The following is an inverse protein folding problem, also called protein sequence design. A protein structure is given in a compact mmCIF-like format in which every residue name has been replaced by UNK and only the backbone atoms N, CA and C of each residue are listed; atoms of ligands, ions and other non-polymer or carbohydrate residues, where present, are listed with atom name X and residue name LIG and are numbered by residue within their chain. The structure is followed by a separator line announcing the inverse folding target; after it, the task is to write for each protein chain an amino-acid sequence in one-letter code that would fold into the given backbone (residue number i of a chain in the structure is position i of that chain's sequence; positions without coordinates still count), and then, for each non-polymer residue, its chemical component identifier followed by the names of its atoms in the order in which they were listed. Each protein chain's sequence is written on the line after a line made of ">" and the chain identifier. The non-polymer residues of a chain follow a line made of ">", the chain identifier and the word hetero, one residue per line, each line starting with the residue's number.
data_IF_442925125149
#
_entry.id   IF_442925125149
#
_cell.length_a   1.000
_cell.length_b   1.000
_cell.length_c   1.000
_cell.angle_alpha   90.00
_cell.angle_beta   90.00
_cell.angle_gamma   90.00
#
_symmetry.space_group_name_H-M   'P 1'
#
loop_
_entity.id
_entity.type
_entity.pdbx_description
1 polymer ?
#
# COMPACT_ATOMS: atom_id res chain seq x y z
N UNK A 1 29.09 -23.30 -8.75
CA UNK A 1 27.65 -23.29 -9.18
C UNK A 1 27.00 -21.92 -8.99
N UNK A 2 26.01 -21.33 -9.46
CA UNK A 2 25.69 -20.13 -9.18
C UNK A 2 24.02 -20.44 -8.65
N UNK A 3 23.21 -20.01 -7.71
CA UNK A 3 21.93 -19.62 -7.64
C UNK A 3 21.65 -18.42 -7.15
N UNK A 4 20.62 -18.38 -7.69
CA UNK A 4 19.58 -17.56 -7.31
C UNK A 4 18.30 -17.50 -6.38
N UNK A 5 18.15 -16.90 -5.23
CA UNK A 5 16.47 -16.71 -4.62
C UNK A 5 16.33 -15.40 -4.57
N UNK A 6 15.05 -15.07 -5.26
CA UNK A 6 14.06 -14.25 -5.79
C UNK A 6 12.45 -14.40 -4.74
N UNK A 7 12.04 -13.31 -4.43
CA UNK A 7 10.76 -13.29 -4.26
C UNK A 7 9.59 -13.20 -5.35
N UNK A 8 10.62 -12.05 -6.40
CA UNK A 8 9.89 -11.80 -7.94
C UNK A 8 10.36 -12.16 -8.97
N UNK A 9 10.78 -13.26 -9.35
CA UNK A 9 11.56 -13.65 -10.24
C UNK A 9 11.59 -12.93 -11.39
N UNK A 10 9.84 -12.09 -11.90
CA UNK A 10 10.12 -11.78 -12.90
C UNK A 10 10.90 -10.33 -13.02
N UNK A 11 11.57 -9.83 -13.97
CA UNK A 11 11.47 -8.39 -13.74
C UNK A 11 10.74 -7.42 -14.76
N UNK A 12 10.84 -6.13 -14.29
CA UNK A 12 9.50 -4.94 -15.12
C UNK A 12 10.52 -4.59 -16.36
N UNK A 13 11.72 -4.72 -16.27
CA UNK A 13 12.48 -4.30 -17.42
C UNK A 13 12.32 -5.40 -18.76
N UNK A 14 12.14 -6.52 -18.66
CA UNK A 14 11.63 -7.14 -19.62
C UNK A 14 13.06 -8.55 -19.55
N UNK A 15 14.10 -7.83 -18.66
CA UNK A 15 15.53 -8.76 -18.67
C UNK A 15 15.21 -10.48 -18.27
N UNK A 16 13.89 -10.81 -18.22
CA UNK A 16 13.71 -11.72 -17.46
C UNK A 16 14.59 -12.93 -17.77
N UNK A 17 14.80 -13.20 -19.24
CA UNK A 17 15.37 -14.10 -19.88
C UNK A 17 17.06 -14.01 -19.76
N UNK A 18 17.45 -12.74 -19.45
CA UNK A 18 18.51 -12.48 -19.26
C UNK A 18 18.92 -13.51 -17.70
N UNK A 19 18.46 -13.12 -16.84
CA UNK A 19 18.80 -14.04 -15.72
C UNK A 19 18.27 -15.53 -15.82
N UNK A 20 17.49 -15.85 -16.93
CA UNK A 20 17.21 -17.68 -17.23
C UNK A 20 18.66 -17.75 -17.80
N UNK A 21 19.06 -17.06 -18.69
CA UNK A 21 20.35 -17.63 -19.09
C UNK A 21 21.85 -17.93 -18.51
N UNK A 22 21.92 -16.83 -17.36
CA UNK A 22 23.28 -17.32 -16.31
C UNK A 22 22.51 -17.97 -15.28
N UNK A 23 21.53 -18.17 -14.73
CA UNK A 23 20.83 -18.91 -13.53
C UNK A 23 20.71 -20.47 -13.97
N UNK A 24 19.83 -20.57 -15.28
CA UNK A 24 19.33 -21.81 -15.50
C UNK A 24 17.84 -21.03 -15.16
N UNK A 25 16.88 -22.12 -15.96
CA UNK A 25 15.73 -22.35 -15.13
C UNK A 25 14.88 -22.20 -13.61
N UNK A 26 13.71 -21.92 -13.38
CA UNK A 26 13.22 -21.64 -11.86
C UNK A 26 13.36 -23.38 -11.81
N UNK A 27 14.12 -23.80 -10.40
CA UNK A 27 14.28 -24.92 -9.87
C UNK A 27 12.90 -25.51 -9.02
N UNK A 28 12.99 -24.33 -8.18
CA UNK A 28 12.00 -24.13 -7.00
C UNK A 28 10.83 -23.39 -6.81
N UNK A 29 9.71 -23.35 -6.74
CA UNK A 29 8.66 -22.44 -6.18
C UNK A 29 8.04 -22.48 -5.39
N UNK A 30 8.09 -22.17 -4.22
CA UNK A 30 7.31 -22.24 -3.43
C UNK A 30 5.87 -21.38 -3.43
N UNK A 31 4.95 -22.24 -3.55
CA UNK A 31 3.58 -21.24 -3.01
C UNK A 31 3.33 -21.21 -1.83
N UNK A 32 2.82 -19.96 -1.73
CA UNK A 32 2.46 -19.48 -0.56
C UNK A 32 1.35 -20.39 -0.40
N UNK A 33 1.76 -21.39 0.87
CA UNK A 33 0.58 -22.18 2.25
C UNK A 33 -0.50 -21.07 2.28
N UNK A 34 -1.62 -20.92 2.50
CA UNK A 34 -2.72 -20.13 3.35
C UNK A 34 -2.00 -18.78 3.57
N UNK A 35 -2.30 -17.61 2.69
CA UNK A 35 -2.18 -16.34 3.02
C UNK A 35 -3.54 -15.99 4.26
N UNK A 36 -2.37 -15.54 5.12
CA UNK A 36 -3.32 -14.89 6.29
C UNK A 36 -4.51 -14.48 5.76
N UNK A 37 -5.96 -14.05 6.85
CA UNK A 37 -6.80 -13.15 6.27
C UNK A 37 -6.16 -11.73 6.51
N UNK A 38 -6.05 -11.07 5.12
CA UNK A 38 -5.58 -9.99 5.30
C UNK A 38 -6.95 -8.64 5.11
N UNK A 39 -6.56 -8.01 5.97
CA UNK A 39 -7.99 -6.46 5.95
C UNK A 39 -7.44 -5.66 5.06
N UNK A 40 -7.81 -5.24 3.94
CA UNK A 40 -7.26 -3.71 3.39
C UNK A 40 -8.77 -2.77 3.26
N UNK A 41 -8.39 -2.04 4.49
CA UNK A 41 -8.69 -0.87 4.58
C UNK A 41 -8.64 0.60 3.58
N UNK A 42 -8.82 0.30 2.57
CA UNK A 42 -9.18 1.23 1.23
C UNK A 42 -9.72 2.52 2.36
N UNK A 43 -9.00 3.71 2.12
CA UNK A 43 -9.76 5.29 3.04
C UNK A 43 -9.58 6.41 1.72
N UNK A 44 -10.34 6.78 1.07
CA UNK A 44 -10.47 7.72 0.03
C UNK A 44 -10.47 8.98 0.56
N UNK A 45 -9.52 9.77 0.35
CA UNK A 45 -9.85 11.02 0.59
C UNK A 45 -9.85 12.12 -0.49
N UNK A 46 -11.03 12.71 -0.38
CA UNK A 46 -11.24 13.99 -0.97
C UNK A 46 -11.92 15.37 -0.25
N UNK A 47 -11.50 16.45 -1.01
CA UNK A 47 -11.56 17.61 -0.80
C UNK A 47 -11.91 18.63 -1.52
N UNK A 48 -13.35 19.46 -1.08
CA UNK A 48 -13.66 20.57 -2.60
C UNK A 48 -12.75 21.60 -2.74
N UNK A 49 -11.18 21.71 -2.39
CA UNK A 49 -10.33 22.41 -3.01
C UNK A 49 -9.45 22.22 -4.13
N UNK A 50 -10.39 23.46 -4.99
CA UNK A 50 -9.88 23.11 -5.95
C UNK A 50 -8.12 23.35 -6.57
N UNK A 51 -7.60 24.12 -5.53
CA UNK A 51 -6.10 23.83 -5.57
C UNK A 51 -5.45 22.67 -5.32
N UNK A 52 -5.75 21.75 -4.90
CA UNK A 52 -5.72 20.46 -4.63
C UNK A 52 -6.46 19.13 -5.33
N UNK A 53 -7.39 19.67 -5.96
CA UNK A 53 -7.90 19.18 -7.05
C UNK A 53 -7.06 19.05 -8.07
N UNK A 54 -6.60 19.77 -8.74
CA UNK A 54 -6.31 20.42 -9.88
C UNK A 54 -4.81 19.45 -9.99
N UNK A 55 -5.06 18.64 -11.41
CA UNK A 55 -3.86 18.04 -11.93
C UNK A 55 -2.96 18.58 -12.83
N UNK A 56 -1.88 18.54 -12.41
CA UNK A 56 -0.50 19.20 -13.42
C UNK A 56 0.15 18.25 -14.27
N UNK A 57 0.18 18.89 -15.51
CA UNK A 57 0.44 17.92 -16.63
C UNK A 57 1.51 18.27 -17.07
N UNK A 58 2.60 17.84 -17.54
CA UNK A 58 3.73 17.89 -18.23
C UNK A 58 3.15 18.78 -19.39
N UNK A 59 4.09 18.61 -20.50
CA UNK A 59 4.24 19.47 -22.52
C UNK A 59 3.71 18.63 -22.58
N UNK A 60 3.83 17.45 -22.77
CA UNK A 60 2.83 15.98 -23.57
C UNK A 60 1.74 15.94 -22.85
N UNK A 61 1.11 16.17 -22.15
CA UNK A 61 -0.29 15.74 -21.94
C UNK A 61 -0.12 14.73 -20.91
N UNK A 62 0.94 14.72 -20.40
CA UNK A 62 0.94 13.77 -18.90
C UNK A 62 0.90 14.14 -17.82
N UNK A 63 0.17 13.29 -16.37
CA UNK A 63 0.35 13.67 -15.15
C UNK A 63 1.89 13.85 -14.69
N UNK A 64 2.05 14.92 -14.08
CA UNK A 64 3.55 14.91 -13.08
C UNK A 64 3.18 14.03 -11.93
N UNK A 65 4.11 13.14 -11.95
CA UNK A 65 3.70 12.17 -10.20
C UNK A 65 4.03 12.67 -9.66
N UNK A 66 5.61 13.11 -9.66
CA UNK A 66 6.51 14.33 -8.94
C UNK A 66 5.94 15.14 -8.35
N UNK A 67 5.02 16.18 -8.80
CA UNK A 67 4.88 17.28 -8.61
C UNK A 67 3.57 16.75 -8.04
N UNK A 68 2.36 15.64 -8.43
CA UNK A 68 1.20 15.76 -7.75
C UNK A 68 1.57 14.85 -6.34
N UNK A 69 2.29 14.08 -6.10
CA UNK A 69 3.11 13.59 -4.73
C UNK A 69 3.61 14.82 -3.40
N UNK A 70 4.42 15.80 -4.62
CA UNK A 70 4.44 16.58 -4.01
C UNK A 70 3.41 17.85 -3.40
N UNK A 71 2.36 17.70 -3.63
CA UNK A 71 1.45 18.41 -3.18
C UNK A 71 0.63 17.88 -2.38
N UNK A 72 0.36 16.46 -2.67
CA UNK A 72 -0.45 15.58 -1.10
C UNK A 72 0.90 15.77 -0.08
N UNK A 73 1.89 15.63 -0.38
CA UNK A 73 2.58 15.96 1.10
C UNK A 73 2.38 16.90 1.85
N UNK A 74 2.27 18.46 0.87
CA UNK A 74 2.05 19.64 1.64
C UNK A 74 1.28 20.01 1.97
N UNK A 75 -0.25 19.22 1.67
CA UNK A 75 -1.55 20.01 1.56
C UNK A 75 -1.22 19.16 3.33
N UNK A 76 -1.88 20.48 4.42
CA UNK A 76 -1.86 20.14 5.31
C UNK A 76 -2.82 19.36 5.88
N UNK A 77 -4.14 19.75 5.65
CA UNK A 77 -5.80 18.89 6.10
C UNK A 77 -5.20 17.19 5.71
N UNK A 78 -4.59 16.97 4.58
CA UNK A 78 -4.61 15.56 4.13
C UNK A 78 -3.16 14.96 5.58
N UNK A 79 -2.76 15.72 5.38
CA UNK A 79 -1.55 15.57 6.64
C UNK A 79 -2.05 14.86 8.22
N UNK A 80 -3.22 16.41 7.98
CA UNK A 80 -3.77 16.34 9.80
C UNK A 80 -4.65 14.69 9.97
N UNK A 81 -5.47 14.56 8.10
CA UNK A 81 -6.50 13.22 8.50
C UNK A 81 -5.47 11.83 8.56
N UNK A 82 -4.36 12.20 7.81
CA UNK A 82 -3.90 10.70 8.11
C UNK A 82 -3.51 10.51 9.58
N UNK A 83 -3.03 11.63 10.58
CA UNK A 83 -2.71 11.83 11.72
C UNK A 83 -4.23 10.76 12.46
N UNK A 84 -5.09 11.31 11.97
CA UNK A 84 -6.48 11.04 12.68
C UNK A 84 -6.64 9.67 12.59
N UNK A 85 -6.24 8.88 11.27
CA UNK A 85 -6.70 7.47 10.57
C UNK A 85 -5.50 6.50 12.02
N UNK A 86 -4.56 6.96 12.09
CA UNK A 86 -3.04 6.54 12.65
C UNK A 86 -3.63 6.24 14.32
N UNK A 87 -4.16 7.63 14.65
CA UNK A 87 -4.84 7.89 16.40
C UNK A 87 -6.06 6.92 16.14
N UNK A 88 -7.08 6.58 15.02
CA UNK A 88 -8.54 5.91 15.35
C UNK A 88 -8.10 4.29 15.73
N UNK A 89 -6.93 3.94 14.84
CA UNK A 89 -6.34 2.52 14.98
C UNK A 89 -5.37 2.21 15.78
N UNK A 90 -4.89 3.07 16.63
CA UNK A 90 -4.10 3.19 17.58
C UNK A 90 -5.52 2.57 18.31
N UNK A 91 -6.29 3.66 18.62
CA UNK A 91 -7.85 3.72 19.79
C UNK A 91 -8.41 2.00 19.56
N UNK A 92 -8.46 1.93 18.08
CA UNK A 92 -8.69 -0.10 17.85
C UNK A 92 -8.01 -0.94 18.67
N UNK A 93 -6.60 -1.04 18.24
CA UNK A 93 -5.88 -1.81 18.99
C UNK A 93 -4.58 -1.24 19.39
N UNK A 94 -4.38 -1.07 21.07
CA UNK A 94 -2.90 -0.12 21.07
C UNK A 94 -1.62 -1.34 21.00
N UNK A 95 -1.99 -2.74 21.03
CA UNK A 95 -0.72 -3.36 20.82
C UNK A 95 0.05 -3.24 19.57
N UNK A 96 -0.77 -3.20 18.95
CA UNK A 96 -0.20 -2.79 17.34
C UNK A 96 1.05 -2.94 16.86
N UNK A 97 2.12 -3.28 16.37
CA UNK A 97 2.77 -2.45 15.40
C UNK A 97 2.35 -1.80 14.19
N UNK A 98 2.75 -0.46 14.08
CA UNK A 98 2.54 -0.16 12.16
C UNK A 98 3.67 0.54 11.76
N UNK A 99 3.67 0.55 10.42
CA UNK A 99 4.43 0.54 9.53
C UNK A 99 3.69 1.71 8.49
N UNK A 100 4.43 3.28 8.87
CA UNK A 100 4.01 4.22 7.82
C UNK A 100 4.92 4.55 6.35
N UNK A 101 4.45 4.11 5.45
CA UNK A 101 4.92 4.25 4.16
C UNK A 101 4.99 5.42 3.22
N UNK A 102 5.62 6.53 3.10
CA UNK A 102 5.57 7.97 2.12
C UNK A 102 6.83 7.72 1.40
N UNK A 103 6.31 8.74 0.03
CA UNK A 103 7.56 8.72 -0.59
C UNK A 103 8.58 10.05 -0.35
N UNK A 104 7.29 11.43 0.75
CA UNK A 104 8.35 12.54 0.84
C UNK A 104 8.69 12.43 2.21
N UNK A 105 9.84 13.18 2.26
CA UNK A 105 10.85 13.39 3.70
C UNK A 105 9.74 13.90 4.66
N UNK A 106 9.60 15.25 3.76
CA UNK A 106 8.59 16.41 4.44
C UNK A 106 7.30 15.38 5.50
N UNK A 107 6.90 14.71 5.04
CA UNK A 107 5.64 14.32 5.52
C UNK A 107 6.26 13.20 5.92
N UNK A 108 7.18 12.52 5.58
CA UNK A 108 7.72 11.66 7.44
C UNK A 108 8.24 12.49 8.60
N UNK A 109 8.49 13.69 8.14
CA UNK A 109 9.02 14.58 9.17
C UNK A 109 7.81 15.22 10.23
N UNK A 110 6.75 15.98 9.63
CA UNK A 110 5.71 16.22 9.83
C UNK A 110 4.87 14.98 10.60
N UNK A 111 4.30 13.89 10.08
CA UNK A 111 3.92 12.80 10.93
C UNK A 111 4.77 12.52 12.20
N UNK A 112 6.03 12.14 11.73
CA UNK A 112 6.84 11.49 13.05
C UNK A 112 6.51 12.82 14.25
N UNK A 113 6.87 13.80 13.88
CA UNK A 113 6.57 15.34 15.16
C UNK A 113 5.25 14.97 15.48
N UNK A 114 3.94 15.23 14.76
CA UNK A 114 2.80 15.01 15.29
C UNK A 114 2.30 14.19 15.98
N UNK A 115 2.76 12.54 15.80
CA UNK A 115 2.74 11.77 16.64
C UNK A 115 3.54 11.70 17.60
N UNK A 116 4.71 12.53 17.85
CA UNK A 116 5.31 12.31 19.57
C UNK A 116 4.52 13.47 20.23
N UNK A 117 4.25 14.51 19.38
CA UNK A 117 3.60 15.78 20.33
C UNK A 117 2.01 15.21 20.72
N UNK A 118 1.34 14.36 20.29
CA UNK A 118 0.46 13.62 20.17
C UNK A 118 0.35 12.54 21.15
N UNK A 119 1.31 11.96 21.51
CA UNK A 119 1.66 11.20 22.28
C UNK A 119 1.10 9.81 22.04
N UNK A 120 0.41 9.41 20.42
CA UNK A 120 -0.06 8.83 20.08
C UNK A 120 1.06 7.17 20.26
N UNK A 121 1.99 6.89 20.46
CA UNK A 121 3.07 5.78 20.22
C UNK A 121 4.14 6.20 20.93
N UNK A 122 5.07 5.29 20.81
CA UNK A 122 6.50 5.35 20.50
C UNK A 122 6.77 5.34 18.83
N UNK A 123 7.84 6.36 18.34
CA UNK A 123 7.82 6.66 16.75
C UNK A 123 9.45 6.36 16.69
N UNK A 124 9.21 5.83 15.37
CA UNK A 124 11.21 6.17 15.28
C UNK A 124 11.12 5.88 13.41
N UNK A 125 11.87 6.69 13.30
CA UNK A 125 12.55 6.32 11.68
C UNK A 125 13.02 5.16 10.76
N UNK A 126 12.75 4.93 9.86
CA UNK A 126 13.26 4.06 8.69
C UNK A 126 13.64 4.64 7.60
N UNK A 127 14.65 5.45 7.58
CA UNK A 127 14.91 6.04 5.97
C UNK A 127 16.50 6.22 5.69
N UNK A 128 16.38 5.90 4.84
CA UNK A 128 18.35 5.56 4.00
C UNK A 128 19.03 6.48 4.51
N UNK A 129 19.92 6.56 4.45
CA UNK A 129 21.14 6.88 5.36
C UNK A 129 21.15 6.97 6.62
N UNK A 130 20.36 6.03 7.48
CA UNK A 130 20.55 5.99 9.02
C UNK A 130 21.61 5.05 9.37
N UNK A 131 22.47 4.75 10.24
CA UNK A 131 23.09 3.73 11.23
C UNK A 131 22.08 2.53 11.11
N UNK A 132 22.74 1.85 11.62
CA UNK A 132 22.22 0.68 11.76
C UNK A 132 21.51 -0.03 12.96
N UNK A 133 22.91 0.70 14.04
CA UNK A 133 22.07 0.67 15.35
C UNK A 133 20.83 1.74 15.46
N UNK A 134 20.38 2.96 14.83
CA UNK A 134 19.23 3.62 14.45
C UNK A 134 18.22 2.98 14.05
N UNK A 135 18.48 2.47 13.22
CA UNK A 135 17.35 1.51 12.56
C UNK A 135 16.70 0.14 13.49
N UNK A 136 17.70 -0.41 14.02
CA UNK A 136 17.14 -1.30 14.76
C UNK A 136 16.19 -1.09 16.40
N UNK A 137 17.10 0.44 16.91
CA UNK A 137 16.13 1.07 17.98
C UNK A 137 14.99 1.02 16.98
N UNK A 138 14.67 1.62 15.84
CA UNK A 138 13.29 1.94 15.37
C UNK A 138 12.14 0.88 15.36
N UNK A 139 13.22 -0.36 15.20
CA UNK A 139 12.42 -1.61 14.82
C UNK A 139 11.51 -2.27 16.08
N UNK A 140 11.91 -1.27 17.31
CA UNK A 140 11.30 -2.03 18.66
C UNK A 140 10.35 -0.75 18.86
N UNK A 141 9.90 0.04 18.14
CA UNK A 141 8.70 1.34 18.37
C UNK A 141 7.45 0.56 17.64
N UNK A 142 6.61 1.32 18.25
CA UNK A 142 5.10 0.70 18.30
C UNK A 142 4.81 1.68 16.45
N UNK A 143 5.34 2.86 16.73
CA UNK A 143 4.69 3.10 15.07
C UNK A 143 6.69 3.71 14.10
N UNK A 144 6.43 3.05 12.94
CA UNK A 144 7.43 2.78 12.30
C UNK A 144 7.92 3.75 10.98
N UNK A 145 8.15 4.72 11.14
CA UNK A 145 7.60 5.54 9.51
C UNK A 145 8.93 5.61 8.55
N UNK A 146 8.58 5.09 7.49
CA UNK A 146 9.78 4.50 6.56
C UNK A 146 9.56 4.93 4.63
N UNK A 147 10.47 5.17 4.27
CA UNK A 147 10.58 5.40 2.72
C UNK A 147 9.89 4.28 1.91
N UNK A 148 9.25 4.00 0.77
CA UNK A 148 9.33 2.66 0.17
C UNK A 148 10.36 2.25 -0.39
N UNK A 149 11.52 2.47 -0.73
CA UNK A 149 12.61 1.99 -0.74
C UNK A 149 13.73 1.60 0.35
N UNK A 150 13.53 1.69 1.62
CA UNK A 150 14.17 1.10 2.54
C UNK A 150 13.20 0.10 3.19
N UNK A 151 11.60 0.48 2.72
CA UNK A 151 10.65 -0.91 3.29
C UNK A 151 10.76 -2.11 2.41
N UNK A 152 11.51 -1.79 0.88
CA UNK A 152 11.33 -2.93 0.17
C UNK A 152 13.07 -3.40 -0.05
N UNK A 153 14.19 -3.08 0.94
CA UNK A 153 15.44 -3.32 0.85
C UNK A 153 15.59 -3.56 2.62
N UNK A 154 15.62 -4.80 2.88
CA UNK A 154 16.01 -5.75 3.93
C UNK A 154 15.34 -5.77 5.30
N UNK A 155 14.38 -4.54 5.46
CA UNK A 155 12.84 -5.30 6.91
C UNK A 155 12.84 -6.13 7.08
N UNK A 156 13.21 -6.51 8.49
CA UNK A 156 13.11 -8.10 8.67
C UNK A 156 12.38 -7.72 10.65
N UNK A 157 11.10 -7.50 10.43
CA UNK A 157 10.52 -6.93 11.19
C UNK A 157 9.51 -7.77 11.79
N UNK A 158 9.44 -8.97 12.56
CA UNK A 158 8.48 -9.81 13.19
C UNK A 158 7.42 -9.54 13.90
N UNK A 159 7.12 -8.65 14.30
CA UNK A 159 6.10 -8.07 14.85
C UNK A 159 4.97 -6.97 14.27
N UNK A 160 5.41 -6.22 13.15
CA UNK A 160 4.16 -5.87 12.16
C UNK A 160 3.39 -6.40 12.10
N UNK A 161 1.64 -5.74 12.65
CA UNK A 161 0.67 -6.75 12.16
C UNK A 161 -0.23 -5.57 11.22
N UNK A 162 0.09 -3.95 11.32
CA UNK A 162 -0.11 -3.35 10.38
C UNK A 162 0.46 -2.12 9.30
N UNK A 163 0.27 -2.54 8.21
CA UNK A 163 1.05 -1.43 7.07
C UNK A 163 0.17 0.08 6.74
N UNK A 164 0.36 1.53 7.11
CA UNK A 164 -0.18 2.54 6.54
C UNK A 164 0.44 2.98 4.90
N UNK A 165 -0.10 3.04 4.08
CA UNK A 165 0.11 3.40 2.98
C UNK A 165 -0.02 4.92 3.13
N UNK A 166 0.64 5.78 3.23
CA UNK A 166 0.67 7.34 3.76
C UNK A 166 0.39 8.23 2.20
N UNK A 167 0.70 7.68 1.05
CA UNK A 167 1.52 7.96 -0.17
C UNK A 167 1.13 6.84 -1.51
N UNK A 168 0.19 7.65 -2.27
CA UNK A 168 0.13 6.60 -3.34
C UNK A 168 1.32 5.87 -4.05
N UNK A 169 1.24 4.33 -4.01
CA UNK A 169 2.41 3.33 -4.57
C UNK A 169 1.43 2.66 -5.68
N UNK A 170 2.29 1.87 -6.90
CA UNK A 170 1.64 1.13 -7.96
C UNK A 170 2.01 0.00 -7.75
N UNK A 171 3.07 -0.06 -7.05
CA UNK A 171 3.62 -2.22 -6.62
C UNK A 171 3.63 -2.04 -5.11
N UNK A 172 2.89 -2.81 -4.44
CA UNK A 172 2.92 -3.03 -3.16
C UNK A 172 3.34 -4.05 -2.33
N UNK A 173 3.63 -5.22 -3.44
CA UNK A 173 3.99 -6.32 -2.89
C UNK A 173 4.96 -6.77 -2.23
N UNK A 174 6.08 -5.97 -1.87
CA UNK A 174 7.07 -6.53 -1.44
C UNK A 174 6.97 -5.61 0.06
N UNK A 175 6.36 -4.56 -0.34
CA UNK A 175 5.62 -4.05 1.44
C UNK A 175 4.77 -5.25 2.23
N UNK A 176 3.77 -5.47 1.49
CA UNK A 176 2.92 -6.25 2.02
C UNK A 176 3.56 -7.38 2.49
N UNK A 177 4.41 -7.97 1.62
CA UNK A 177 5.21 -9.41 2.12
C UNK A 177 5.54 -9.51 3.43
N UNK A 178 6.55 -8.22 3.71
CA UNK A 178 6.90 -7.75 5.02
C UNK A 178 5.97 -7.57 6.68
N UNK A 179 4.89 -7.43 6.39
CA UNK A 179 3.88 -7.43 7.66
C UNK A 179 2.71 -9.35 7.53
N UNK A 180 3.86 -9.76 6.20
CA UNK A 180 2.95 -11.22 6.55
C UNK A 180 3.73 -12.27 6.85
N UNK A 181 5.11 -11.62 7.29
CA UNK A 181 6.21 -12.84 7.56
C UNK A 181 5.98 -13.63 8.78
N UNK A 182 5.17 -13.34 9.73
CA UNK A 182 4.46 -14.14 11.05
C UNK A 182 2.71 -14.18 10.67
N UNK A 183 2.66 -15.28 11.10
CA UNK A 183 1.02 -15.61 11.96
C UNK A 183 0.62 -14.81 12.31
N UNK A 184 0.03 -13.46 11.91
CA UNK A 184 -0.45 -13.04 13.11
C UNK A 184 -2.14 -13.34 12.55
N UNK A 185 -3.08 -12.64 13.89
CA UNK A 185 -4.44 -13.31 13.73
C UNK A 185 -5.28 -12.82 12.56
N UNK A 186 -4.30 -11.38 12.19
CA UNK A 186 -5.65 -10.40 11.02
C UNK A 186 -4.69 -9.40 10.74
N UNK A 187 -3.48 -9.62 9.80
CA UNK A 187 -2.70 -8.39 9.17
C UNK A 187 -3.63 -7.22 8.79
N UNK A 188 -3.31 -5.94 9.14
CA UNK A 188 -4.38 -4.83 8.46
C UNK A 188 -3.68 -4.02 7.70
N UNK A 189 -4.04 -3.63 6.30
CA UNK A 189 -3.46 -3.02 4.97
C UNK A 189 -4.43 -1.63 5.18
N UNK A 190 -3.56 -0.62 5.36
CA UNK A 190 -4.55 1.20 5.28
C UNK A 190 -3.82 1.47 4.06
N UNK A 191 -4.76 1.57 2.84
CA UNK A 191 -4.81 2.44 1.41
C UNK A 191 -5.15 3.50 1.92
N UNK A 192 -4.64 4.81 1.96
CA UNK A 192 -4.93 6.27 1.49
C UNK A 192 -5.29 6.40 -0.01
N UNK A 193 -6.05 6.61 -0.60
CA UNK A 193 -6.35 6.92 -1.99
C UNK A 193 -7.11 8.27 -2.10
N UNK A 194 -6.06 9.04 -3.07
CA UNK A 194 -6.56 10.57 -2.80
C UNK A 194 -7.34 10.18 -4.38
N UNK A 195 -8.31 11.23 -4.56
CA UNK A 195 -9.07 11.64 -5.51
C UNK A 195 -8.66 11.94 -6.88
N UNK A 196 -8.08 11.28 -7.48
CA UNK A 196 -7.12 12.03 -8.78
C UNK A 196 -7.43 10.92 -9.43
N UNK A 197 -7.33 10.92 -11.05
CA UNK A 197 -7.73 9.93 -12.10
C UNK A 197 -6.38 8.73 -12.02
N UNK A 198 -5.19 9.47 -11.87
CA UNK A 198 -3.91 9.09 -11.95
C UNK A 198 -3.89 7.89 -10.41
N UNK A 199 -4.02 8.64 -9.27
CA UNK A 199 -3.82 7.67 -8.29
C UNK A 199 -5.38 6.68 -8.05
N UNK A 200 -6.32 6.78 -8.24
CA UNK A 200 -7.50 5.89 -8.62
C UNK A 200 -6.90 4.99 -9.94
N UNK A 201 -6.66 5.13 -10.63
CA UNK A 201 -5.48 3.91 -11.51
C UNK A 201 -4.12 3.09 -10.72
N UNK A 202 -3.85 3.49 -10.04
CA UNK A 202 -2.64 3.05 -9.12
C UNK A 202 -3.56 1.80 -8.28
N UNK A 203 -4.64 2.70 -7.48
CA UNK A 203 -5.33 1.62 -7.04
C UNK A 203 -6.01 0.67 -7.58
N UNK A 204 -6.49 0.39 -8.50
CA UNK A 204 -7.01 -0.35 -8.87
C UNK A 204 -6.07 -1.51 -9.55
N UNK A 205 -4.86 -1.13 -9.91
CA UNK A 205 -3.74 -2.32 -9.63
C UNK A 205 -3.15 -2.90 -8.59
N UNK A 206 -3.23 -2.02 -7.40
CA UNK A 206 -3.43 -2.98 -5.97
C UNK A 206 -4.16 -3.46 -6.03
N UNK A 207 -5.89 -3.09 -6.05
CA UNK A 207 -7.06 -4.05 -5.76
C UNK A 207 -6.52 -5.51 -6.34
N UNK A 208 -6.80 -5.17 -8.13
CA UNK A 208 -6.31 -6.22 -8.50
C UNK A 208 -5.61 -7.23 -8.09
N UNK A 209 -4.27 -6.96 -7.17
CA UNK A 209 -3.19 -8.13 -6.49
C UNK A 209 -4.10 -8.22 -5.08
N UNK A 210 -4.93 -7.23 -4.46
CA UNK A 210 -5.58 -7.79 -3.64
C UNK A 210 -6.28 -9.12 -3.55
N UNK A 211 -7.58 -8.38 -4.86
CA UNK A 211 -8.29 -9.58 -4.66
C UNK A 211 -7.28 -11.10 -5.73
N UNK A 212 -6.68 -11.15 -6.23
CA UNK A 212 -5.72 -12.24 -6.22
C UNK A 212 -5.27 -13.14 -5.25
N UNK A 213 -5.50 -12.33 -3.96
CA UNK A 213 -4.43 -12.80 -3.13
C UNK A 213 -5.44 -13.22 -1.94
N UNK A 214 -6.43 -13.29 -2.49
CA UNK A 214 -8.05 -13.23 -1.61
C UNK A 214 -8.01 -12.40 -0.27
N UNK A 215 -7.56 -11.23 -0.40
CA UNK A 215 -7.40 -10.48 0.59
C UNK A 215 -9.31 -9.56 0.97
N UNK A 216 -9.48 -9.42 2.04
CA UNK A 216 -10.97 -8.83 2.05
C UNK A 216 -10.35 -7.34 1.87
N UNK A 217 -11.74 -6.76 1.32
CA UNK A 217 -11.39 -5.44 1.02
C UNK A 217 -12.29 -4.33 1.83
N UNK A 218 -12.36 -3.69 2.54
CA UNK A 218 -13.35 -2.58 3.10
C UNK A 218 -13.02 -1.26 2.75
N UNK A 219 -14.07 -0.58 2.17
CA UNK A 219 -13.67 0.81 2.07
C UNK A 219 -14.72 2.09 3.05
N UNK A 220 -13.80 3.18 2.92
CA UNK A 220 -14.52 4.27 3.98
C UNK A 220 -14.22 5.61 3.06
N UNK A 221 -14.65 6.45 3.14
CA UNK A 221 -13.74 7.85 2.59
C UNK A 221 -13.59 8.93 4.30
N UNK A 222 -12.60 10.15 3.96
CA UNK A 222 -12.32 10.78 4.78
C UNK A 222 -13.65 11.16 5.87
N UNK A 223 -14.96 11.32 5.35
CA UNK A 223 -16.13 11.75 6.63
C UNK A 223 -16.60 10.42 6.89
N UNK A 224 -17.03 9.40 6.72
CA UNK A 224 -17.47 8.28 6.74
C UNK A 224 -16.69 7.00 7.97
N UNK A 225 -15.03 7.69 7.87
CA UNK A 225 -14.05 7.04 8.32
C UNK A 225 -14.23 7.57 9.80
N UNK A 226 -14.43 8.85 10.11
CA UNK A 226 -14.49 9.18 11.18
C UNK A 226 -15.82 8.75 12.11
N UNK A 227 -16.97 8.38 11.19
CA UNK A 227 -18.28 7.81 11.99
C UNK A 227 -18.35 5.89 11.83
N UNK A 228 -16.84 6.00 11.67
CA UNK A 228 -16.81 4.12 11.71
C UNK A 228 -17.54 3.38 10.73
N UNK A 229 -18.07 4.18 9.91
CA UNK A 229 -18.53 3.87 8.77
C UNK A 229 -18.04 2.76 7.16
N UNK A 230 -17.97 1.69 7.07
CA UNK A 230 -17.59 0.94 6.12
C UNK A 230 -18.30 0.11 5.43
N UNK A 231 -17.90 -0.06 3.92
CA UNK A 231 -18.55 -0.56 2.75
C UNK A 231 -17.82 -1.77 2.58
N UNK A 232 -18.12 -2.88 2.34
CA UNK A 232 -17.42 -4.67 1.78
C UNK A 232 -17.35 -4.27 0.19
N UNK A 233 -16.00 -3.72 0.06
CA UNK A 233 -15.88 -4.02 -1.60
C UNK A 233 -15.55 -5.36 -2.19
N UNK A 234 -14.52 -5.91 -1.26
CA UNK A 234 -14.50 -7.72 -1.78
C UNK A 234 -14.16 -8.23 -0.73
N UNK A 235 -15.00 -9.38 -0.86
CA UNK A 235 -15.12 -10.66 0.29
C UNK A 235 -14.69 -12.17 -0.27
N UNK A 236 -13.62 -12.63 0.05
CA UNK A 236 -13.26 -14.03 -0.22
C UNK A 236 -14.38 -14.70 -0.40
N UNK A 237 -14.26 -15.53 -1.76
CA UNK A 237 -15.47 -16.40 -1.91
C UNK A 237 -17.08 -15.87 -2.36
N UNK A 238 -17.35 -14.56 -2.42
CA UNK A 238 -18.31 -14.22 -2.36
C UNK A 238 -18.47 -13.38 -3.71
N UNK A 239 -19.20 -13.48 -4.53
CA UNK A 239 -19.46 -13.50 -6.16
C UNK A 239 -20.41 -12.19 -5.98
N UNK A 240 -19.73 -11.32 -6.80
CA UNK A 240 -20.67 -9.74 -6.98
C UNK A 240 -21.09 -9.61 -7.90
N UNK A 241 -22.05 -10.13 -8.29
CA UNK A 241 -23.00 -9.77 -9.98
C UNK A 241 -22.20 -8.89 -10.81
N UNK A 242 -21.83 -7.57 -10.20
CA UNK A 242 -21.77 -6.71 -10.37
C UNK A 242 -20.03 -6.61 -11.48
N UNK A 243 -19.46 -7.46 -10.84
CA UNK A 243 -17.90 -7.96 -11.81
C UNK A 243 -18.40 -8.68 -13.01
N UNK A 244 -19.30 -9.18 -13.58
CA UNK A 244 -19.72 -9.81 -14.99
C UNK A 244 -19.88 -8.80 -16.25
N UNK A 245 -19.79 -7.43 -15.83
CA UNK A 245 -20.24 -6.41 -16.83
C UNK A 245 -19.76 -5.40 -17.23
N UNK A 246 -18.28 -5.51 -16.61
CA UNK A 246 -17.02 -5.19 -17.16
C UNK A 246 -16.35 -5.95 -18.13
N UNK A 247 -16.12 -7.48 -18.19
CA UNK A 247 -15.60 -8.40 -18.90
C UNK A 247 -16.50 -8.40 -20.17
N UNK A 248 -17.47 -8.06 -20.84
CA UNK A 248 -18.19 -8.43 -21.69
C UNK A 248 -18.22 -6.71 -22.72
N UNK A 249 -17.52 -6.24 -22.91
CA UNK A 249 -16.85 -4.77 -23.47
C UNK A 249 -15.67 -5.10 -24.23
N UNK A 250 -14.75 -6.12 -24.19
CA UNK A 250 -13.49 -6.06 -25.03
C UNK A 250 -13.83 -7.26 -26.14
N UNK A 251 -15.04 -7.67 -26.72
CA UNK A 251 -14.47 -8.38 -27.38
C UNK A 251 -15.67 -8.55 -28.78
N UNK A 252 -15.86 -7.95 -29.57
CA UNK A 252 -16.99 -7.64 -30.70
C UNK A 252 -16.79 -8.79 -31.91
N UNK A 253 -16.40 -9.98 -31.96
CA UNK A 253 -15.43 -11.01 -32.43
C UNK A 253 -16.39 -12.02 -31.98
N UNK A 254 -16.80 -12.12 -31.00
CA UNK A 254 -17.07 -14.21 -30.49
C UNK A 254 -18.94 -14.23 -30.68
N UNK A 255 -19.86 -14.85 -31.67
CA UNK A 255 -20.77 -15.02 -32.15
C UNK A 255 -21.83 -15.41 -31.26
N UNK A 256 -23.01 -14.85 -30.89
CA UNK A 256 -23.79 -15.34 -30.15
C UNK A 256 -24.40 -16.83 -29.80
N UNK A 257 -24.00 -17.39 -29.30
CA UNK A 257 -24.48 -19.08 -28.96
C UNK A 257 -25.55 -19.28 -28.44
N UNK A 258 -26.81 -18.98 -28.53
CA UNK A 258 -28.07 -19.08 -27.96
C UNK A 258 -28.28 -20.68 -28.21
N UNK A 259 -28.58 -20.97 -26.83
CA UNK A 259 -29.27 -22.30 -26.36
C UNK A 259 -29.87 -21.55 -24.88
#
# INVERSE_FOLDING_TARGET
>A
YTMGLSATPKRKDGLSKVLKMFLGPVIHQEKSKDNPEVLVKKIEYYTNDDAFNETKYDYRGNPQFSTMISRLCAYNRRSAFIIDVIKEEFNKNPDQQMMILAHNKSLIEYLYKAIEHQKIGTVGYYVGGMKESALKESEGKQIIIATYAMASEGLDIKTLTTLLMATPKTDVRQSIGRILRVKHATPIVIDIVDYHEMFEKQWLKRRDYYVKQKYKIISSNNNLFMQDKWEINHEPGVFKLKDCHSQLKSDPKKGVCFI
#
